data_IF_906784099553
#
_entry.id   IF_906784099553
#
_cell.length_a   1.000
_cell.length_b   1.000
_cell.length_c   1.000
_cell.angle_alpha   90.00
_cell.angle_beta   90.00
_cell.angle_gamma   90.00
#
_symmetry.space_group_name_H-M   'P 1'
#
loop_
_entity.id
_entity.type
_entity.pdbx_description
1 polymer ?
#
# COMPACT_ATOMS: atom_id res chain seq x y z
N UNK A 1 12.01 -45.85 -44.62
CA UNK A 1 9.84 -46.62 -44.55
C UNK A 1 9.72 -47.53 -43.44
N UNK A 2 8.41 -46.65 -42.58
CA UNK A 2 8.07 -45.72 -42.23
C UNK A 2 7.67 -45.85 -40.89
N UNK A 3 7.60 -44.39 -40.43
CA UNK A 3 7.01 -43.92 -39.37
C UNK A 3 5.10 -44.17 -39.40
N UNK A 4 4.35 -44.77 -38.40
CA UNK A 4 3.14 -44.46 -37.91
C UNK A 4 2.94 -44.72 -36.16
N UNK A 5 2.38 -42.97 -36.07
CA UNK A 5 2.14 -43.20 -34.28
C UNK A 5 0.63 -43.64 -34.37
N UNK A 6 0.74 -44.09 -33.31
CA UNK A 6 -0.24 -44.35 -32.20
C UNK A 6 -0.88 -42.90 -31.95
N UNK A 7 -2.10 -42.84 -32.78
CA UNK A 7 -3.44 -42.38 -32.47
C UNK A 7 -4.18 -42.68 -31.20
N UNK A 8 -3.79 -42.31 -30.08
CA UNK A 8 -4.95 -42.47 -29.06
C UNK A 8 -6.34 -41.82 -29.58
N UNK A 9 -7.25 -42.94 -29.94
CA UNK A 9 -8.79 -42.13 -30.25
C UNK A 9 -9.45 -42.29 -28.72
N UNK A 10 -8.86 -40.50 -28.68
CA UNK A 10 -10.26 -39.51 -27.03
C UNK A 10 -10.85 -40.05 -27.38
N UNK A 11 -11.99 -41.04 -26.61
CA UNK A 11 -13.16 -40.88 -26.54
C UNK A 11 -13.77 -39.43 -26.53
N UNK A 12 -14.79 -38.97 -27.04
CA UNK A 12 -15.42 -37.82 -27.20
C UNK A 12 -15.74 -37.50 -25.57
N UNK A 13 -15.20 -36.09 -25.33
CA UNK A 13 -15.96 -35.30 -24.29
C UNK A 13 -17.02 -34.41 -24.90
N UNK A 14 -18.17 -34.34 -24.03
CA UNK A 14 -19.33 -33.86 -24.11
C UNK A 14 -19.56 -32.88 -23.23
N UNK A 15 -19.69 -31.44 -23.82
CA UNK A 15 -19.78 -30.34 -22.66
C UNK A 15 -21.59 -30.14 -22.80
N UNK A 16 -22.30 -30.16 -21.51
CA UNK A 16 -23.83 -30.12 -21.10
C UNK A 16 -23.56 -29.21 -20.10
N UNK A 17 -25.00 -28.38 -20.38
CA UNK A 17 -25.58 -27.45 -19.34
C UNK A 17 -26.24 -28.03 -18.32
N UNK A 18 -26.01 -28.10 -17.25
CA UNK A 18 -26.50 -28.37 -16.20
C UNK A 18 -27.38 -27.71 -15.09
N UNK A 19 -27.74 -28.00 -14.30
CA UNK A 19 -28.76 -27.00 -13.36
C UNK A 19 -28.07 -28.40 -11.88
N UNK A 20 -27.49 -27.67 -10.87
CA UNK A 20 -26.96 -28.23 -9.99
C UNK A 20 -28.50 -28.84 -8.99
N UNK A 21 -29.07 -30.02 -8.99
CA UNK A 21 -30.13 -30.46 -8.84
C UNK A 21 -30.21 -31.30 -7.40
N UNK A 22 -28.94 -31.99 -7.29
CA UNK A 22 -28.40 -32.34 -5.52
C UNK A 22 -26.94 -32.35 -5.48
N UNK A 23 -26.55 -32.68 -4.27
CA UNK A 23 -25.60 -32.77 -4.15
C UNK A 23 -25.06 -33.68 -3.03
N UNK A 24 -23.83 -34.66 -2.88
CA UNK A 24 -23.87 -35.77 -1.90
C UNK A 24 -22.38 -35.50 -1.53
N UNK A 25 -21.62 -34.68 -0.95
CA UNK A 25 -20.21 -34.72 -0.92
C UNK A 25 -19.39 -33.59 -2.12
N UNK A 26 -17.90 -34.28 -2.80
CA UNK A 26 -17.31 -33.66 -3.33
C UNK A 26 -17.97 -33.54 -5.15
N UNK A 27 -19.14 -34.85 -5.13
CA UNK A 27 -19.61 -35.07 -6.26
C UNK A 27 -21.07 -34.69 -6.18
N UNK A 28 -21.48 -33.50 -7.59
CA UNK A 28 -22.81 -32.87 -7.59
C UNK A 28 -23.44 -33.36 -8.47
N UNK A 29 -24.73 -33.73 -7.92
CA UNK A 29 -25.74 -34.30 -8.95
C UNK A 29 -26.44 -33.39 -9.98
N UNK A 30 -26.00 -33.82 -11.27
CA UNK A 30 -26.50 -32.68 -12.52
C UNK A 30 -27.21 -33.27 -13.31
N UNK A 31 -28.27 -32.10 -13.36
CA UNK A 31 -29.84 -32.81 -14.23
C UNK A 31 -29.21 -32.10 -15.66
N UNK A 32 -28.88 -32.86 -16.66
CA UNK A 32 -28.85 -32.45 -18.39
C UNK A 32 -29.55 -33.53 -18.94
N UNK A 33 -30.14 -32.42 -20.08
CA UNK A 33 -30.98 -33.27 -20.87
C UNK A 33 -31.97 -34.68 -20.72
N UNK A 34 -32.43 -33.84 -19.21
CA UNK A 34 -33.42 -35.05 -18.22
C UNK A 34 -32.95 -36.61 -17.63
N UNK A 35 -31.42 -36.22 -18.05
CA UNK A 35 -30.44 -37.53 -16.93
C UNK A 35 -29.69 -36.92 -15.96
N UNK A 36 -29.46 -37.70 -15.11
CA UNK A 36 -29.05 -37.35 -14.05
C UNK A 36 -27.44 -38.06 -14.05
N UNK A 37 -26.39 -36.88 -13.77
CA UNK A 37 -25.36 -37.37 -13.82
C UNK A 37 -24.57 -36.86 -12.26
N UNK A 38 -23.33 -37.69 -12.48
CA UNK A 38 -22.77 -37.44 -10.58
C UNK A 38 -21.67 -37.02 -11.21
N UNK A 39 -21.01 -35.37 -11.23
CA UNK A 39 -20.06 -34.48 -11.34
C UNK A 39 -19.35 -34.16 -10.79
N UNK A 40 -18.10 -33.73 -11.18
CA UNK A 40 -16.75 -32.98 -9.79
C UNK A 40 -16.48 -31.60 -10.27
N UNK A 41 -16.02 -30.91 -8.95
CA UNK A 41 -15.76 -29.77 -9.47
C UNK A 41 -14.56 -29.65 -9.98
N UNK A 42 -14.38 -29.03 -11.19
CA UNK A 42 -12.47 -28.72 -11.33
C UNK A 42 -11.59 -27.98 -10.98
N UNK A 43 -10.32 -28.46 -10.41
CA UNK A 43 -9.45 -27.99 -9.72
C UNK A 43 -9.34 -26.20 -10.32
N UNK A 44 -9.79 -25.90 -11.55
CA UNK A 44 -9.55 -24.64 -12.13
C UNK A 44 -10.76 -23.47 -11.73
N UNK A 45 -11.93 -24.42 -11.17
CA UNK A 45 -13.07 -24.09 -10.94
C UNK A 45 -13.10 -23.08 -9.83
N UNK A 46 -12.47 -21.31 -9.64
CA UNK A 46 -12.76 -20.71 -8.35
C UNK A 46 -13.36 -20.82 -7.68
N UNK A 47 -15.11 -20.55 -8.59
CA UNK A 47 -16.61 -20.37 -7.84
C UNK A 47 -17.16 -21.54 -7.24
N UNK A 48 -17.56 -21.79 -6.18
CA UNK A 48 -18.25 -22.84 -5.69
C UNK A 48 -19.79 -22.73 -6.36
N UNK A 49 -19.72 -23.76 -7.10
CA UNK A 49 -21.31 -24.27 -7.38
C UNK A 49 -21.91 -24.60 -6.53
N UNK A 50 -23.28 -23.83 -6.10
CA UNK A 50 -24.52 -24.34 -5.56
C UNK A 50 -25.94 -24.90 -5.98
N UNK A 51 -26.86 -25.44 -5.42
CA UNK A 51 -27.58 -26.00 -5.90
C UNK A 51 -28.68 -24.76 -6.82
N UNK A 52 -29.60 -25.18 -7.61
CA UNK A 52 -29.72 -24.12 -8.35
C UNK A 52 -29.48 -23.06 -8.89
N UNK A 53 -27.80 -23.43 -8.66
CA UNK A 53 -27.02 -23.00 -10.14
C UNK A 53 -27.15 -23.53 -10.74
N UNK A 54 -27.20 -22.69 -12.21
CA UNK A 54 -26.67 -23.70 -13.43
C UNK A 54 -25.19 -23.76 -13.90
N UNK A 55 -24.78 -24.94 -14.20
CA UNK A 55 -23.21 -25.12 -14.19
C UNK A 55 -23.17 -26.19 -15.77
N UNK A 56 -21.50 -25.90 -15.82
CA UNK A 56 -21.25 -26.52 -17.05
C UNK A 56 -20.37 -27.38 -16.82
N UNK A 57 -20.60 -28.91 -17.29
CA UNK A 57 -20.30 -30.10 -17.54
C UNK A 57 -19.61 -30.34 -18.80
N UNK A 58 -18.34 -31.17 -18.30
CA UNK A 58 -17.35 -31.88 -19.19
C UNK A 58 -17.20 -33.29 -18.88
N UNK A 59 -17.67 -34.15 -19.53
CA UNK A 59 -18.05 -35.29 -19.39
C UNK A 59 -17.83 -36.26 -20.78
N UNK A 60 -17.16 -37.70 -20.21
CA UNK A 60 -17.03 -38.55 -21.31
C UNK A 60 -18.22 -39.75 -21.27
N UNK A 61 -18.32 -40.19 -22.43
CA UNK A 61 -19.57 -41.52 -22.51
C UNK A 61 -19.73 -42.64 -21.30
N UNK A 62 -18.22 -43.05 -21.02
CA UNK A 62 -18.42 -43.91 -20.02
C UNK A 62 -17.34 -43.64 -18.74
N UNK A 63 -17.25 -41.91 -18.49
CA UNK A 63 -15.60 -41.42 -17.98
C UNK A 63 -16.13 -40.40 -16.90
N UNK A 64 -14.72 -39.79 -16.68
CA UNK A 64 -15.13 -38.40 -15.86
C UNK A 64 -16.40 -37.46 -16.27
N UNK A 65 -16.78 -36.43 -15.16
CA UNK A 65 -17.68 -36.17 -15.26
C UNK A 65 -17.18 -34.53 -14.64
N UNK A 66 -16.74 -33.24 -15.57
CA UNK A 66 -16.75 -32.26 -14.41
C UNK A 66 -16.83 -30.83 -14.40
N UNK A 67 -17.78 -30.13 -13.73
CA UNK A 67 -18.25 -28.94 -13.41
C UNK A 67 -17.04 -28.29 -13.72
N UNK A 68 -16.82 -27.70 -14.53
CA UNK A 68 -15.92 -26.74 -15.10
C UNK A 68 -15.93 -25.69 -14.71
N UNK A 69 -17.23 -24.77 -14.58
CA UNK A 69 -17.97 -23.39 -13.85
C UNK A 69 -19.15 -23.88 -13.15
N UNK A 70 -19.75 -22.45 -12.29
CA UNK A 70 -20.87 -22.11 -12.20
C UNK A 70 -21.36 -21.12 -12.96
N UNK A 71 -22.37 -21.46 -13.96
CA UNK A 71 -22.84 -20.62 -14.87
C UNK A 71 -23.83 -19.56 -14.23
N UNK A 72 -24.32 -19.75 -13.53
CA UNK A 72 -25.39 -19.01 -13.05
C UNK A 72 -26.18 -18.76 -11.39
N UNK A 73 -25.39 -18.18 -10.48
CA UNK A 73 -26.10 -18.22 -9.22
C UNK A 73 -27.75 -18.18 -9.07
N UNK A 74 -28.35 -18.61 -8.43
CA UNK A 74 -29.52 -19.09 -8.48
C UNK A 74 -30.04 -17.90 -7.50
N UNK A 75 -29.55 -17.27 -6.78
CA UNK A 75 -29.41 -16.00 -6.14
C UNK A 75 -27.69 -15.63 -5.48
N UNK A 76 -27.35 -14.13 -4.94
CA UNK A 76 -27.18 -12.83 -5.85
C UNK A 76 -26.09 -12.07 -5.63
N UNK A 77 -26.17 -10.90 -5.39
CA UNK A 77 -24.75 -9.73 -5.52
C UNK A 77 -24.05 -9.58 -5.03
N UNK A 78 -23.36 -10.56 -4.63
CA UNK A 78 -21.68 -10.46 -4.01
C UNK A 78 -20.86 -11.91 -3.96
N UNK A 79 -19.80 -12.15 -4.82
CA UNK A 79 -19.01 -13.20 -4.95
C UNK A 79 -17.87 -12.46 -3.87
N UNK A 80 -17.61 -13.66 -2.82
CA UNK A 80 -16.79 -13.65 -1.77
C UNK A 80 -16.17 -15.00 -2.12
N UNK A 81 -14.51 -14.42 -2.23
CA UNK A 81 -13.24 -15.47 -1.80
C UNK A 81 -13.23 -15.53 -0.37
N UNK A 82 -14.04 -16.86 0.29
CA UNK A 82 -13.24 -16.26 1.80
C UNK A 82 -12.49 -18.46 1.91
N UNK A 83 -11.49 -18.04 2.63
CA UNK A 83 -10.56 -19.34 3.34
C UNK A 83 -10.25 -19.38 4.27
N UNK A 84 -10.48 -20.52 5.11
CA UNK A 84 -10.58 -20.46 6.92
C UNK A 84 -8.79 -20.33 6.98
N UNK A 85 -7.94 -20.48 6.59
CA UNK A 85 -6.62 -20.35 6.71
C UNK A 85 -5.97 -19.53 5.73
N UNK A 86 -4.71 -19.76 6.16
CA UNK A 86 -3.64 -18.76 5.06
C UNK A 86 -3.57 -18.94 3.45
N UNK A 87 -4.06 -17.65 3.08
CA UNK A 87 -4.19 -17.44 1.40
C UNK A 87 -2.81 -17.24 1.30
N UNK A 88 -2.10 -18.05 0.36
CA UNK A 88 -0.55 -17.84 -0.33
C UNK A 88 -0.78 -17.19 -1.60
N UNK A 89 -0.74 -15.91 -2.32
CA UNK A 89 -1.02 -16.09 -3.51
C UNK A 89 0.23 -15.69 -4.10
N UNK A 90 1.13 -16.75 -4.57
CA UNK A 90 2.39 -17.14 -5.46
C UNK A 90 3.23 -17.01 -7.16
N UNK A 91 3.48 -15.95 -7.35
CA UNK A 91 3.29 -16.07 -8.95
C UNK A 91 5.10 -16.42 -9.34
N UNK A 92 5.42 -17.34 -9.49
CA UNK A 92 6.99 -17.87 -9.03
C UNK A 92 7.63 -17.27 -10.49
N UNK A 93 7.03 -16.57 -11.46
CA UNK A 93 7.73 -15.88 -12.29
C UNK A 93 6.61 -14.18 -12.74
N UNK A 94 5.28 -14.60 -12.46
CA UNK A 94 4.10 -13.87 -12.40
C UNK A 94 4.40 -12.53 -12.08
N UNK A 95 3.25 -11.55 -12.38
CA UNK A 95 2.68 -10.50 -11.78
C UNK A 95 1.31 -10.57 -11.35
N UNK A 96 1.43 -10.51 -10.09
CA UNK A 96 -0.04 -10.24 -9.41
C UNK A 96 -0.71 -8.33 -9.12
N UNK A 97 -1.91 -8.10 -10.27
CA UNK A 97 -2.70 -6.92 -10.38
C UNK A 97 -3.88 -7.52 -9.73
N UNK A 98 -3.84 -6.03 -9.24
CA UNK A 98 -5.61 -5.80 -8.00
C UNK A 98 -5.75 -4.56 -9.01
N UNK A 99 -6.73 -4.41 -9.67
CA UNK A 99 -7.70 -3.32 -10.67
C UNK A 99 -9.09 -3.06 -9.76
N UNK A 100 -9.42 -2.24 -9.38
CA UNK A 100 -10.68 -1.88 -8.94
C UNK A 100 -11.30 -0.87 -9.03
N UNK A 101 -12.49 -0.49 -9.11
CA UNK A 101 -12.79 0.73 -9.32
C UNK A 101 -13.58 1.96 -7.85
N UNK A 102 -14.17 0.56 -7.22
CA UNK A 102 -14.49 0.98 -6.01
C UNK A 102 -13.71 1.27 -4.57
N UNK A 103 -13.10 0.47 -4.69
CA UNK A 103 -11.45 0.71 -3.52
C UNK A 103 -11.32 -0.90 -3.47
N UNK A 104 -10.04 -0.93 -2.72
CA UNK A 104 -9.39 -1.49 -1.97
C UNK A 104 -9.42 -1.66 -0.50
N UNK A 105 -10.04 -2.40 0.47
CA UNK A 105 -10.18 -2.29 1.64
C UNK A 105 -9.06 -3.25 2.30
N UNK A 106 -8.34 -3.27 2.93
CA UNK A 106 -6.72 -3.83 3.61
C UNK A 106 -7.01 -3.80 5.35
N UNK A 107 -7.73 -4.68 6.03
CA UNK A 107 -7.50 -4.42 7.30
C UNK A 107 -7.38 -6.39 7.70
N UNK A 108 -6.19 -5.79 8.85
CA UNK A 108 -5.16 -6.80 9.39
C UNK A 108 -5.63 -6.42 11.21
N UNK A 109 -5.84 -7.08 12.01
CA UNK A 109 -5.42 -6.90 13.74
C UNK A 109 -3.90 -6.55 14.17
N UNK A 110 -3.37 -7.00 13.21
CA UNK A 110 -2.06 -7.03 13.77
C UNK A 110 -0.97 -6.45 12.63
N UNK A 111 -0.45 -7.34 11.76
CA UNK A 111 0.54 -6.75 11.19
C UNK A 111 0.10 -6.40 9.32
N UNK A 112 0.66 -5.85 8.96
CA UNK A 112 0.31 -5.19 7.36
C UNK A 112 2.50 -5.24 7.22
N UNK A 113 2.44 -5.73 6.44
CA UNK A 113 3.49 -5.39 5.77
C UNK A 113 3.99 -5.20 4.43
N UNK A 114 4.46 -4.43 3.65
CA UNK A 114 4.76 -4.30 1.90
C UNK A 114 6.45 -4.01 1.75
N UNK A 115 6.96 -5.31 1.25
CA UNK A 115 8.75 -5.75 0.47
C UNK A 115 8.62 -5.18 -1.04
N UNK A 116 8.89 -4.32 -1.34
CA UNK A 116 9.30 -4.03 -2.28
C UNK A 116 10.53 -3.23 -3.04
N UNK A 117 11.33 -3.45 -4.19
CA UNK A 117 12.51 -2.70 -4.24
C UNK A 117 11.74 -1.22 -4.97
N UNK A 118 10.80 -1.14 -5.69
CA UNK A 118 10.16 -0.11 -5.72
C UNK A 118 8.97 0.32 -4.94
N UNK A 119 8.07 0.95 -4.24
CA UNK A 119 7.38 1.87 -3.66
C UNK A 119 6.82 2.71 -4.89
N UNK A 120 5.71 2.48 -5.95
CA UNK A 120 4.82 3.89 -5.66
C UNK A 120 3.88 4.30 -5.11
N UNK A 121 3.06 5.24 -4.41
CA UNK A 121 1.90 5.64 -4.05
C UNK A 121 1.17 7.11 -4.83
N UNK A 122 0.54 6.71 -5.43
CA UNK A 122 0.03 8.38 -5.96
C UNK A 122 -1.72 8.47 -5.33
N UNK A 123 -1.98 9.59 -5.36
CA UNK A 123 -3.46 9.52 -4.53
C UNK A 123 -2.99 10.93 -4.08
N UNK A 124 -4.48 11.38 -4.43
CA UNK A 124 -4.87 13.24 -4.19
C UNK A 124 -4.86 13.10 -2.59
N UNK A 125 -5.43 12.49 -1.48
CA UNK A 125 -5.26 12.54 -0.04
C UNK A 125 -4.66 11.14 0.57
N UNK A 126 -3.82 11.56 1.60
CA UNK A 126 -3.19 10.54 2.13
C UNK A 126 -3.34 10.54 3.69
N UNK A 127 -3.85 9.27 4.59
CA UNK A 127 -3.89 10.07 5.95
C UNK A 127 -3.37 8.65 6.26
N UNK A 128 -2.16 8.97 7.84
CA UNK A 128 -1.63 8.13 8.34
C UNK A 128 -1.82 8.43 9.80
N UNK A 129 -2.41 7.52 10.76
CA UNK A 129 -2.44 7.32 12.34
C UNK A 129 -1.34 6.06 12.59
N UNK A 130 -0.42 6.90 12.80
CA UNK A 130 1.21 6.78 13.46
C UNK A 130 1.14 6.55 14.96
N UNK A 131 1.44 5.47 15.70
CA UNK A 131 2.23 6.03 16.94
C UNK A 131 3.75 6.37 17.18
N UNK A 132 4.07 5.28 16.00
CA UNK A 132 5.87 5.50 15.89
C UNK A 132 5.75 5.38 14.66
N UNK A 133 6.86 6.55 13.74
CA UNK A 133 7.16 6.12 12.53
C UNK A 133 8.97 6.32 12.59
N UNK A 134 9.45 5.46 11.91
CA UNK A 134 10.99 5.44 11.61
C UNK A 134 11.13 5.35 10.00
N UNK A 135 11.83 6.57 9.69
CA UNK A 135 12.06 6.66 8.03
C UNK A 135 13.47 6.30 8.03
N UNK A 136 13.80 5.47 7.13
CA UNK A 136 15.50 5.29 7.08
C UNK A 136 15.71 5.42 5.95
N UNK A 137 16.33 6.09 5.06
CA UNK A 137 16.64 6.73 3.53
C UNK A 137 17.56 7.55 3.37
N UNK A 138 17.92 7.56 1.77
CA UNK A 138 19.20 8.38 1.27
C UNK A 138 19.05 9.97 0.94
N UNK A 139 17.96 9.91 0.59
CA UNK A 139 17.19 11.25 0.12
C UNK A 139 15.61 11.52 0.06
N UNK A 140 15.38 12.80 1.32
CA UNK A 140 14.16 12.72 0.93
C UNK A 140 13.83 14.09 0.54
N UNK A 141 13.03 14.10 -0.60
CA UNK A 141 13.02 15.29 -1.57
C UNK A 141 11.22 15.71 -0.84
N UNK A 142 10.57 16.76 -0.75
CA UNK A 142 9.37 17.30 -1.10
C UNK A 142 8.92 18.62 -1.35
N UNK A 143 7.97 18.76 -2.00
CA UNK A 143 7.42 19.85 -2.45
C UNK A 143 6.16 20.31 -1.44
N UNK A 144 6.14 21.24 -0.68
CA UNK A 144 5.00 21.37 0.26
C UNK A 144 4.41 22.31 0.64
N UNK A 145 3.22 22.49 0.16
CA UNK A 145 2.50 23.66 0.49
C UNK A 145 2.37 24.98 1.65
N UNK A 146 2.34 23.97 2.73
CA UNK A 146 2.14 23.98 3.89
C UNK A 146 2.68 23.14 5.24
N UNK A 147 3.28 22.89 5.90
CA UNK A 147 3.68 22.76 7.33
C UNK A 147 3.46 22.98 8.64
N UNK A 148 2.85 22.09 9.65
CA UNK A 148 2.82 22.53 10.66
C UNK A 148 2.92 21.71 11.95
N UNK A 149 4.10 21.82 12.48
CA UNK A 149 4.62 20.83 13.28
C UNK A 149 4.19 21.00 14.44
N UNK A 150 3.79 20.29 15.36
CA UNK A 150 3.86 20.55 16.76
C UNK A 150 4.28 19.10 17.68
N UNK A 151 4.88 19.50 18.83
CA UNK A 151 5.69 18.48 18.82
C UNK A 151 6.35 19.18 20.60
N UNK A 152 6.70 17.95 21.66
CA UNK A 152 7.16 18.61 23.13
C UNK A 152 8.52 18.78 22.68
N UNK A 153 9.51 17.97 21.93
CA UNK A 153 10.71 17.68 21.99
C UNK A 153 11.00 17.39 19.84
N UNK A 154 11.97 18.63 19.62
CA UNK A 154 12.65 18.15 18.32
C UNK A 154 14.01 18.61 18.27
N UNK A 155 14.53 17.39 18.38
CA UNK A 155 16.25 17.39 17.72
C UNK A 155 16.30 17.01 16.47
N UNK A 156 17.72 17.63 15.93
CA UNK A 156 17.71 17.68 14.37
C UNK A 156 19.52 17.77 14.58
N UNK A 157 20.07 16.33 13.71
CA UNK A 157 21.51 17.13 13.60
C UNK A 157 21.91 16.71 12.37
N UNK A 158 22.07 17.45 11.50
CA UNK A 158 22.50 17.93 9.72
C UNK A 158 23.58 18.70 9.38
N UNK A 159 24.38 18.13 8.49
CA UNK A 159 25.73 18.58 8.17
C UNK A 159 25.37 20.23 7.70
N UNK A 160 24.34 20.56 6.89
CA UNK A 160 24.23 21.68 6.39
C UNK A 160 22.85 22.00 6.33
N UNK A 161 22.42 23.05 7.20
CA UNK A 161 20.64 24.05 7.27
C UNK A 161 21.18 24.78 6.29
N UNK A 162 20.48 24.83 5.29
CA UNK A 162 19.30 26.22 4.69
C UNK A 162 18.59 26.51 4.48
N UNK A 163 18.10 27.86 5.24
CA UNK A 163 16.68 28.42 4.95
C UNK A 163 16.68 30.19 4.53
N UNK A 164 15.95 29.53 4.26
CA UNK A 164 14.99 30.84 3.39
C UNK A 164 13.98 31.67 3.88
N UNK A 165 13.61 32.47 4.39
CA UNK A 165 12.20 32.57 4.82
C UNK A 165 11.87 34.20 4.76
N UNK A 166 10.56 34.27 4.41
CA UNK A 166 9.79 35.76 4.03
C UNK A 166 10.12 36.43 5.31
N UNK A 167 9.38 35.79 6.35
CA UNK A 167 9.59 36.09 8.05
C UNK A 167 10.10 34.65 9.21
N UNK A 168 10.61 34.43 9.81
CA UNK A 168 10.92 34.00 10.56
C UNK A 168 10.62 34.73 12.08
N UNK A 169 9.92 33.62 12.98
CA UNK A 169 9.83 34.15 14.37
C UNK A 169 10.08 32.81 15.01
N UNK A 170 10.99 33.67 16.15
CA UNK A 170 11.45 32.46 17.17
C UNK A 170 11.22 32.85 18.17
N UNK A 171 10.86 32.35 18.94
CA UNK A 171 10.84 32.85 20.81
C UNK A 171 11.18 31.92 21.78
N UNK A 172 11.97 31.77 22.47
CA UNK A 172 12.69 31.22 23.87
C UNK A 172 12.06 31.50 24.63
N UNK A 173 11.77 30.78 25.81
CA UNK A 173 11.56 31.13 26.90
C UNK A 173 12.65 31.13 28.13
N UNK A 174 13.38 30.25 28.13
CA UNK A 174 14.70 29.69 28.64
C UNK A 174 15.45 30.44 28.21
N UNK A 175 16.32 29.19 27.24
CA UNK A 175 17.80 29.47 26.70
C UNK A 175 18.17 29.26 25.86
N UNK A 176 17.99 30.22 24.81
CA UNK A 176 18.88 30.23 23.52
C UNK A 176 20.47 30.45 23.02
N UNK A 177 21.16 28.66 22.88
CA UNK A 177 22.72 28.88 23.10
C UNK A 177 22.90 28.83 21.34
N UNK A 178 23.51 29.67 20.91
CA UNK A 178 23.93 29.65 20.03
C UNK A 178 25.83 29.79 19.98
N UNK A 179 26.24 28.44 19.38
CA UNK A 179 27.90 27.87 19.60
C UNK A 179 28.14 27.84 18.37
N UNK A 180 28.84 28.97 17.30
CA UNK A 180 29.28 28.76 15.95
C UNK A 180 30.71 29.19 15.80
N UNK A 181 31.47 28.64 15.00
CA UNK A 181 32.64 29.24 14.23
C UNK A 181 32.72 30.26 13.62
N UNK A 182 31.67 31.00 12.95
CA UNK A 182 31.33 31.88 12.27
C UNK A 182 29.69 32.27 12.26
N UNK A 183 29.62 33.95 13.23
CA UNK A 183 28.13 33.78 13.16
C UNK A 183 28.39 35.44 12.55
N UNK A 184 27.13 35.76 11.19
CA UNK A 184 26.83 36.89 10.96
C UNK A 184 25.89 37.28 10.96
N UNK A 185 25.43 38.39 11.49
CA UNK A 185 24.03 38.92 11.46
C UNK A 185 24.01 40.29 11.13
N UNK A 186 22.63 40.37 10.26
CA UNK A 186 22.77 41.65 9.23
C UNK A 186 21.29 42.04 8.99
N UNK A 187 21.01 43.35 9.39
CA UNK A 187 19.17 43.92 9.74
C UNK A 187 19.65 45.04 8.75
N UNK A 188 18.59 45.02 7.49
CA UNK A 188 18.67 46.16 6.35
C UNK A 188 17.82 47.61 7.33
N UNK A 189 17.60 47.87 8.54
CA UNK A 189 17.08 48.67 8.71
C UNK A 189 16.93 48.83 10.06
N UNK A 190 17.11 47.79 11.29
CA UNK A 190 16.80 47.66 12.65
C UNK A 190 17.56 46.78 13.09
N UNK A 191 18.72 46.72 14.06
CA UNK A 191 19.24 45.31 14.69
C UNK A 191 18.80 46.14 16.45
N UNK A 192 18.18 45.23 17.67
CA UNK A 192 17.75 45.75 18.58
C UNK A 192 18.16 44.80 19.61
N UNK A 193 19.46 44.92 20.25
CA UNK A 193 19.38 43.54 21.37
C UNK A 193 19.25 44.74 22.62
N UNK A 194 18.33 43.75 23.32
CA UNK A 194 18.36 44.03 24.77
C UNK A 194 18.04 43.09 25.65
N UNK A 195 18.48 43.29 27.19
CA UNK A 195 18.75 42.73 28.23
C UNK A 195 18.94 42.99 29.34
N UNK A 196 18.59 42.40 30.36
CA UNK A 196 19.15 43.10 31.56
C UNK A 196 20.38 43.48 31.90
N UNK A 197 20.93 42.54 30.99
CA UNK A 197 22.71 42.65 30.97
C UNK A 197 22.94 42.29 29.65
N UNK A 198 24.25 42.63 29.08
CA UNK A 198 24.49 42.67 27.77
C UNK A 198 26.17 42.38 28.23
N UNK A 199 26.65 41.60 27.64
CA UNK A 199 27.91 41.18 27.44
C UNK A 199 28.75 40.67 26.37
N UNK A 200 29.70 41.98 25.82
CA UNK A 200 30.41 41.57 24.42
C UNK A 200 31.66 41.87 24.72
N UNK A 201 32.66 40.52 24.54
CA UNK A 201 34.07 40.12 24.80
C UNK A 201 34.75 39.72 23.35
N UNK A 202 35.70 40.40 23.08
CA UNK A 202 36.58 39.83 21.96
C UNK A 202 37.97 39.84 22.72
N UNK A 203 38.63 38.80 22.00
CA UNK A 203 40.18 39.09 22.54
C UNK A 203 41.12 40.07 21.89
N UNK A 204 40.97 40.12 20.53
CA UNK A 204 41.36 41.05 19.27
C UNK A 204 40.63 42.41 18.88
N UNK A 205 39.82 42.58 18.77
CA UNK A 205 38.91 43.60 18.07
C UNK A 205 37.90 43.45 18.76
N UNK A 206 36.88 45.21 19.08
CA UNK A 206 35.68 45.12 18.87
C UNK A 206 35.19 46.52 17.84
N UNK A 207 35.07 46.34 16.40
CA UNK A 207 34.79 47.70 16.03
C UNK A 207 33.30 48.07 15.76
N UNK A 208 32.92 49.23 16.57
CA UNK A 208 31.85 50.10 16.42
C UNK A 208 31.95 51.12 15.89
N UNK A 209 31.17 51.40 14.70
CA UNK A 209 31.08 52.63 13.66
C UNK A 209 29.64 52.91 13.71
N UNK A 210 29.55 54.41 14.37
CA UNK A 210 28.21 54.97 14.05
C UNK A 210 27.81 56.40 14.14
N UNK A 211 27.06 56.74 13.41
CA UNK A 211 26.75 57.94 13.79
C UNK A 211 26.64 58.94 14.46
N UNK A 212 26.10 58.59 15.92
CA UNK A 212 25.91 58.54 17.05
C UNK A 212 25.98 56.87 18.00
N UNK A 213 26.89 57.12 18.94
CA UNK A 213 26.95 55.86 19.96
C UNK A 213 26.61 56.64 21.14
N UNK A 214 25.42 56.34 22.08
CA UNK A 214 25.02 56.91 23.27
C UNK A 214 25.55 55.69 24.56
N UNK A 215 26.31 56.05 24.96
CA UNK A 215 27.02 55.31 26.46
C UNK A 215 26.74 56.20 27.62
N UNK A 216 25.64 55.44 28.63
CA UNK A 216 25.05 56.13 29.93
C UNK A 216 24.44 54.51 30.90
#
# INVERSE_FOLDING_TARGET
MENLAHLEIEEPVYQEYAVVTDSKGEKLTVQAGGETYTARRAASCLILPKIGDRVLLSRQRNGDCFILAVLQTGTPSQTTISVPGDLHLELSSGKLQVAVQRGIELATAKHLQAVASHLKLDALSAKFRISRLIFEGGLLQASIESVRWVAESLESVVNRLVQRAKRAFRSVEEDELVKVGHLDITASRLMSLSGQYTVITANEDVKIDAERIHIG
#
